data_IF_063838258218
#
_entry.id   IF_063838258218
#
_cell.length_a   1.000
_cell.length_b   1.000
_cell.length_c   1.000
_cell.angle_alpha   90.00
_cell.angle_beta   90.00
_cell.angle_gamma   90.00
#
_symmetry.space_group_name_H-M   'P 1'
#
loop_
_entity.id
_entity.type
_entity.pdbx_description
1 polymer ?
#
# COMPACT_ATOMS: atom_id res chain seq x y z
N UNK A 1 9.21 20.48 -65.89
CA UNK A 1 10.44 19.70 -65.18
C UNK A 1 10.18 20.59 -64.14
N UNK A 2 9.85 19.40 -63.07
CA UNK A 2 9.84 20.51 -61.43
C UNK A 2 9.40 19.01 -60.80
N UNK A 3 10.47 18.89 -60.20
CA UNK A 3 10.93 17.19 -59.10
C UNK A 3 10.08 17.32 -58.47
N UNK A 4 9.10 16.38 -57.83
CA UNK A 4 8.17 16.30 -56.61
C UNK A 4 9.29 15.93 -55.80
N UNK A 5 9.01 16.23 -54.49
CA UNK A 5 9.53 16.29 -53.10
C UNK A 5 9.25 14.90 -52.47
N UNK A 6 9.44 13.91 -52.53
CA UNK A 6 8.73 12.61 -51.42
C UNK A 6 8.68 12.88 -50.21
N UNK A 7 7.78 13.46 -49.81
CA UNK A 7 7.81 13.35 -48.26
C UNK A 7 8.27 11.51 -47.82
N UNK A 8 8.92 11.42 -47.37
CA UNK A 8 9.47 9.90 -46.89
C UNK A 8 8.83 9.87 -45.12
N UNK A 9 7.56 9.62 -44.97
CA UNK A 9 6.79 9.47 -43.41
C UNK A 9 7.49 8.74 -43.05
N UNK A 10 8.67 8.54 -42.32
CA UNK A 10 9.51 7.95 -41.55
C UNK A 10 7.90 6.86 -40.89
N UNK A 11 7.70 5.66 -40.91
CA UNK A 11 6.58 5.13 -40.79
C UNK A 11 7.19 3.90 -39.58
N UNK A 12 7.00 4.59 -38.34
CA UNK A 12 7.96 4.04 -36.94
C UNK A 12 6.83 2.84 -36.94
N UNK A 13 7.24 1.19 -36.87
CA UNK A 13 6.52 0.05 -36.76
C UNK A 13 5.77 0.22 -35.54
N UNK A 14 4.24 0.16 -35.54
CA UNK A 14 3.36 -0.20 -34.45
C UNK A 14 3.87 -0.96 -33.25
N UNK A 15 4.23 -1.94 -33.82
CA UNK A 15 5.08 -2.36 -32.73
C UNK A 15 6.40 -1.82 -31.79
N UNK A 16 6.77 -0.81 -32.40
CA UNK A 16 7.99 -0.39 -31.98
C UNK A 16 7.31 1.14 -31.19
N UNK A 17 6.43 1.42 -31.29
CA UNK A 17 5.10 2.52 -30.71
C UNK A 17 4.96 1.57 -29.33
N UNK A 18 4.39 0.88 -29.45
CA UNK A 18 3.37 -0.06 -28.69
C UNK A 18 4.50 -0.40 -27.40
N UNK A 19 5.58 -1.24 -27.91
CA UNK A 19 6.53 -1.56 -27.01
C UNK A 19 7.29 0.04 -26.45
N UNK A 20 7.27 1.13 -26.98
CA UNK A 20 7.45 2.17 -26.60
C UNK A 20 6.58 2.88 -25.30
N UNK A 21 4.96 2.79 -25.80
CA UNK A 21 4.07 2.96 -24.63
C UNK A 21 4.31 1.58 -23.30
N UNK A 22 4.14 0.62 -23.87
CA UNK A 22 4.40 -0.56 -22.66
C UNK A 22 5.27 -0.20 -22.04
N UNK A 23 6.72 0.01 -22.09
CA UNK A 23 7.85 0.83 -21.76
C UNK A 23 7.74 1.73 -20.77
N UNK A 24 6.74 3.30 -21.34
CA UNK A 24 6.42 4.13 -20.64
C UNK A 24 5.54 3.79 -19.63
N UNK A 25 4.05 3.44 -19.33
CA UNK A 25 3.37 2.83 -18.83
C UNK A 25 3.88 1.81 -17.87
N UNK A 26 4.62 0.65 -18.22
CA UNK A 26 5.75 0.29 -17.01
C UNK A 26 6.44 0.66 -16.17
N UNK A 27 6.88 2.20 -16.30
CA UNK A 27 7.31 2.83 -15.22
C UNK A 27 7.00 4.17 -14.58
N UNK A 28 5.60 4.27 -14.72
CA UNK A 28 4.28 4.85 -14.07
C UNK A 28 4.02 4.53 -12.54
N UNK A 29 4.43 5.49 -11.90
CA UNK A 29 3.86 5.32 -10.53
C UNK A 29 3.48 6.51 -9.71
N UNK A 30 1.82 6.02 -9.67
CA UNK A 30 1.38 6.74 -8.85
C UNK A 30 1.40 6.88 -7.38
N UNK A 31 1.86 8.23 -6.92
CA UNK A 31 2.08 8.40 -5.27
C UNK A 31 0.70 9.42 -4.29
N UNK A 32 -0.02 8.73 -3.29
CA UNK A 32 -0.95 9.40 -2.91
C UNK A 32 0.04 9.65 -1.57
N UNK A 33 -0.21 11.40 -1.06
CA UNK A 33 0.61 11.95 -0.39
C UNK A 33 0.37 13.24 0.31
N UNK A 34 -0.26 13.16 1.17
CA UNK A 34 -0.36 14.48 2.07
C UNK A 34 0.14 15.19 2.84
N UNK A 35 1.97 14.60 2.48
CA UNK A 35 3.27 14.81 3.07
C UNK A 35 4.44 15.63 2.02
N UNK A 36 4.00 16.59 1.84
CA UNK A 36 5.14 17.40 0.89
C UNK A 36 6.37 16.40 0.85
N UNK A 37 7.35 17.07 1.75
CA UNK A 37 8.82 16.44 2.47
C UNK A 37 8.65 14.83 1.84
N UNK A 38 8.29 13.72 1.99
CA UNK A 38 7.88 12.67 1.54
C UNK A 38 7.75 12.60 0.59
N UNK A 39 6.80 13.42 0.14
CA UNK A 39 6.42 13.19 -2.18
C UNK A 39 7.41 13.68 -2.66
N UNK A 40 8.35 15.02 -1.99
CA UNK A 40 9.54 15.49 -2.63
C UNK A 40 10.58 14.40 -2.78
N UNK A 41 11.04 13.86 -1.95
CA UNK A 41 11.95 12.76 -1.63
C UNK A 41 11.96 11.57 -2.31
N UNK A 42 10.46 11.31 -2.50
CA UNK A 42 10.39 9.70 -3.61
C UNK A 42 10.21 10.13 -4.54
N UNK A 43 10.23 11.13 -5.58
CA UNK A 43 10.00 11.80 -6.41
C UNK A 43 11.49 11.86 -6.82
N UNK A 44 12.23 12.68 -6.51
CA UNK A 44 13.77 12.58 -6.16
C UNK A 44 14.60 11.38 -6.47
N UNK A 45 13.99 10.43 -5.27
CA UNK A 45 14.51 9.29 -6.02
C UNK A 45 14.03 8.32 -6.79
N UNK A 46 13.28 8.27 -7.24
CA UNK A 46 12.01 8.10 -8.27
C UNK A 46 12.55 7.30 -9.42
N UNK A 47 13.03 9.32 -9.82
CA UNK A 47 13.26 9.77 -10.97
C UNK A 47 14.48 9.76 -11.64
N UNK A 48 15.54 9.43 -10.53
CA UNK A 48 16.71 9.01 -10.61
C UNK A 48 16.95 7.56 -11.48
N UNK A 49 15.84 6.76 -11.10
CA UNK A 49 15.91 5.73 -11.34
C UNK A 49 14.89 5.01 -12.46
N UNK A 50 14.42 6.07 -13.43
CA UNK A 50 13.75 6.27 -14.89
C UNK A 50 12.34 5.82 -13.97
N UNK A 51 11.67 6.15 -13.01
CA UNK A 51 10.85 6.09 -12.99
C UNK A 51 9.83 7.71 -13.35
N UNK A 52 8.56 7.62 -13.93
CA UNK A 52 7.90 8.73 -13.95
C UNK A 52 6.62 8.68 -12.76
N UNK A 53 6.73 9.48 -11.77
CA UNK A 53 5.75 9.68 -10.67
C UNK A 53 4.55 10.55 -10.73
N UNK A 54 3.42 10.40 -10.62
CA UNK A 54 2.75 11.35 -10.63
C UNK A 54 2.03 11.08 -9.00
N UNK A 55 1.80 12.43 -8.45
CA UNK A 55 1.38 13.22 -6.76
C UNK A 55 0.15 13.45 -7.42
N UNK A 56 -0.39 12.57 -6.37
CA UNK A 56 -1.87 13.43 -6.01
C UNK A 56 -1.93 13.41 -4.26
N UNK A 57 -2.53 14.67 -3.40
CA UNK A 57 -2.67 14.52 -2.43
C UNK A 57 -4.05 14.70 -2.48
N UNK A 58 -4.62 13.32 -1.65
CA UNK A 58 -6.05 13.23 -1.45
C UNK A 58 -6.98 13.93 -0.67
N UNK A 59 -5.93 14.68 0.27
CA UNK A 59 -6.65 16.11 1.02
C UNK A 59 -7.31 17.43 0.76
N UNK A 60 -6.68 17.18 -0.52
CA UNK A 60 -6.52 18.66 -1.57
C UNK A 60 -7.56 18.52 -2.79
N UNK A 61 -7.42 16.89 -3.32
CA UNK A 61 -8.07 16.56 -4.67
C UNK A 61 -8.77 15.85 -3.74
N UNK A 62 -10.43 15.49 -4.75
CA UNK A 62 -11.39 14.61 -4.75
C UNK A 62 -11.10 13.29 -5.64
N UNK A 63 -10.62 12.35 -4.69
CA UNK A 63 -10.02 11.05 -5.61
C UNK A 63 -11.39 10.21 -5.86
N UNK A 64 -11.53 10.24 -6.89
CA UNK A 64 -12.59 9.41 -7.30
C UNK A 64 -12.67 8.01 -7.78
N UNK A 65 -13.44 6.74 -7.72
CA UNK A 65 -13.29 5.43 -8.20
C UNK A 65 -12.68 5.14 -9.67
N UNK A 66 -12.90 6.29 -10.79
CA UNK A 66 -12.64 6.29 -11.88
C UNK A 66 -11.28 6.64 -11.86
N UNK A 67 -10.58 7.54 -11.20
CA UNK A 67 -9.21 7.91 -10.84
C UNK A 67 -8.33 6.72 -10.53
N UNK A 68 -8.95 5.71 -10.02
CA UNK A 68 -7.78 4.85 -9.42
C UNK A 68 -8.05 3.57 -10.57
N UNK A 69 -9.04 3.38 -11.34
CA UNK A 69 -9.51 2.38 -12.08
C UNK A 69 -8.42 2.44 -13.09
N UNK A 70 -7.93 3.12 -13.72
CA UNK A 70 -6.52 3.55 -14.67
C UNK A 70 -5.77 3.30 -14.32
N UNK A 71 -5.06 2.71 -13.32
CA UNK A 71 -3.92 2.18 -12.09
C UNK A 71 -3.50 0.81 -12.21
N UNK A 72 -4.64 0.19 -12.75
CA UNK A 72 -4.83 -1.08 -12.71
C UNK A 72 -3.19 -2.18 -13.31
N UNK A 73 -2.48 -1.46 -14.32
CA UNK A 73 -1.10 -2.19 -14.54
C UNK A 73 -0.13 -1.39 -13.75
N UNK A 74 -0.28 -0.38 -12.84
CA UNK A 74 0.97 0.53 -12.31
C UNK A 74 1.58 0.14 -11.01
N UNK A 75 2.08 0.38 -10.18
CA UNK A 75 2.52 0.36 -8.71
C UNK A 75 1.89 1.60 -7.77
N UNK A 76 0.92 1.55 -7.29
CA UNK A 76 0.19 2.85 -6.38
C UNK A 76 1.45 3.11 -4.50
N UNK A 77 1.37 4.03 -4.65
CA UNK A 77 2.58 4.56 -3.38
C UNK A 77 1.45 5.02 -2.49
N UNK A 78 1.21 4.95 -1.33
CA UNK A 78 0.51 5.48 -0.42
C UNK A 78 0.96 5.96 0.86
N UNK A 79 0.96 7.21 1.09
CA UNK A 79 1.21 7.72 2.41
C UNK A 79 0.78 8.77 2.93
N UNK A 80 -0.31 8.30 3.45
CA UNK A 80 -1.39 9.09 3.79
C UNK A 80 -1.79 8.95 4.96
N UNK A 81 -1.38 10.58 6.09
CA UNK A 81 -1.65 10.58 7.51
C UNK A 81 -3.06 10.88 8.10
N UNK A 82 -3.99 11.65 7.06
CA UNK A 82 -4.96 12.03 7.58
C UNK A 82 -6.23 10.53 7.06
N UNK A 83 -6.51 9.97 8.55
CA UNK A 83 -7.42 8.95 8.72
C UNK A 83 -8.72 8.54 7.97
N UNK A 84 -9.22 9.54 7.48
CA UNK A 84 -10.38 9.42 6.41
C UNK A 84 -9.91 9.36 5.20
N UNK A 85 -9.26 9.95 4.24
CA UNK A 85 -8.67 9.77 3.37
C UNK A 85 -7.71 8.90 3.05
N UNK A 86 -6.98 8.33 4.16
CA UNK A 86 -6.23 6.57 3.76
C UNK A 86 -6.85 5.47 3.87
N UNK A 87 -8.13 5.99 4.99
CA UNK A 87 -8.81 4.64 4.94
C UNK A 87 -9.88 4.29 3.28
N UNK A 88 -10.44 5.28 2.87
CA UNK A 88 -10.93 5.25 1.64
C UNK A 88 -10.10 4.76 0.84
N UNK A 89 -8.75 5.53 0.19
CA UNK A 89 -7.62 4.88 -0.95
C UNK A 89 -7.50 3.42 -0.55
N UNK A 90 -6.81 2.79 0.58
CA UNK A 90 -7.10 1.68 1.16
C UNK A 90 -8.08 0.71 0.56
N UNK A 91 -9.54 1.26 1.02
CA UNK A 91 -10.79 0.41 0.61
C UNK A 91 -10.72 -0.13 -0.92
N UNK A 92 -10.65 1.32 -1.72
CA UNK A 92 -10.54 1.39 -3.11
C UNK A 92 -9.78 0.62 -3.76
N UNK A 93 -8.11 0.68 -3.36
CA UNK A 93 -7.07 -0.04 -3.79
C UNK A 93 -7.03 -1.49 -3.57
N UNK A 94 -7.86 -1.74 -2.54
CA UNK A 94 -8.25 -3.33 -2.16
C UNK A 94 -9.45 -3.57 -3.38
N UNK A 95 -10.24 -3.07 -3.34
CA UNK A 95 -11.65 -3.81 -4.14
C UNK A 95 -11.24 -3.38 -5.53
N UNK A 96 -10.27 -2.56 -6.57
CA UNK A 96 -9.60 -2.96 -7.58
C UNK A 96 -8.55 -3.99 -7.81
N UNK A 97 -7.89 -5.15 -6.91
CA UNK A 97 -6.61 -5.54 -6.38
C UNK A 97 -5.38 -4.85 -7.23
N UNK A 98 -5.70 -3.87 -6.79
CA UNK A 98 -3.95 -2.56 -7.39
C UNK A 98 -2.67 -2.99 -6.58
N UNK A 99 -1.77 -3.14 -7.35
CA UNK A 99 -0.29 -3.47 -6.48
C UNK A 99 -0.11 -2.12 -5.74
N UNK A 100 -0.36 -2.47 -4.50
CA UNK A 100 -0.10 -1.04 -3.66
C UNK A 100 1.15 -0.79 -2.51
N UNK A 101 1.93 -0.31 -2.72
CA UNK A 101 2.92 0.03 -0.97
C UNK A 101 2.51 1.18 -0.39
N UNK A 102 1.99 0.64 0.97
CA UNK A 102 1.64 1.66 2.07
C UNK A 102 3.06 2.00 2.89
N UNK A 103 3.17 3.35 3.18
CA UNK A 103 3.88 4.01 4.09
C UNK A 103 3.04 4.48 5.19
N UNK A 104 3.65 3.69 6.68
CA UNK A 104 3.29 3.84 7.55
C UNK A 104 4.16 4.82 8.38
N UNK A 105 3.87 5.61 9.30
CA UNK A 105 4.65 6.15 10.60
C UNK A 105 5.06 5.08 11.51
N UNK A 106 5.94 4.24 11.38
CA UNK A 106 6.50 3.28 12.39
C UNK A 106 8.16 3.42 13.04
N UNK A 107 8.16 3.12 14.18
CA UNK A 107 9.65 3.19 14.55
C UNK A 107 10.16 2.04 14.21
N UNK A 108 11.72 2.58 13.91
CA UNK A 108 12.70 1.83 13.72
C UNK A 108 12.68 0.41 13.97
N UNK A 109 12.88 -1.22 13.62
CA UNK A 109 13.05 -1.94 14.29
C UNK A 109 11.15 -2.67 14.64
N UNK A 110 10.40 -1.74 14.00
CA UNK A 110 8.95 -2.60 14.36
C UNK A 110 8.48 -3.37 13.19
N UNK A 111 9.27 -3.21 12.35
CA UNK A 111 9.11 -4.28 11.02
C UNK A 111 9.86 -4.89 10.54
N UNK A 112 9.76 -6.22 10.34
CA UNK A 112 10.48 -7.19 9.29
C UNK A 112 10.17 -6.95 7.64
N UNK A 113 10.65 -5.51 7.43
CA UNK A 113 10.36 -5.31 5.61
C UNK A 113 10.81 -6.52 4.81
N UNK A 114 11.56 -7.15 5.30
CA UNK A 114 11.25 -8.20 4.20
C UNK A 114 10.75 -9.86 4.29
N UNK A 115 9.52 -9.38 5.03
CA UNK A 115 8.25 -10.56 5.31
C UNK A 115 6.99 -9.34 4.77
N UNK A 116 7.07 -8.62 4.08
CA UNK A 116 6.19 -7.92 3.65
C UNK A 116 5.34 -8.61 2.48
N UNK A 117 4.66 -9.54 2.66
CA UNK A 117 3.70 -10.03 0.79
C UNK A 117 3.00 -8.95 0.95
N UNK A 118 2.95 -7.52 1.88
CA UNK A 118 1.39 -6.73 1.62
C UNK A 118 1.88 -5.68 1.13
N UNK A 119 3.05 -5.20 0.76
CA UNK A 119 3.33 -3.83 0.55
C UNK A 119 3.52 -2.79 1.87
N UNK A 120 3.56 -2.87 2.66
CA UNK A 120 3.64 -2.09 3.98
C UNK A 120 4.69 -1.58 4.22
N UNK A 121 5.06 -0.35 4.54
CA UNK A 121 6.58 -0.19 4.45
C UNK A 121 6.68 1.04 5.63
N UNK A 122 7.60 1.12 6.78
CA UNK A 122 7.95 2.23 7.49
C UNK A 122 8.40 3.32 6.64
N UNK A 123 7.22 4.50 6.52
CA UNK A 123 7.97 5.96 5.97
C UNK A 123 9.65 6.24 6.25
N UNK A 124 10.51 5.77 7.22
CA UNK A 124 11.50 6.11 7.49
C UNK A 124 12.72 4.90 6.85
N UNK A 125 12.26 4.01 5.98
CA UNK A 125 12.86 3.08 5.59
C UNK A 125 13.86 3.82 4.37
N UNK A 126 15.14 3.53 4.42
CA UNK A 126 15.94 3.86 3.65
C UNK A 126 15.76 4.24 2.07
N UNK A 127 15.64 4.91 1.10
CA UNK A 127 14.91 4.99 -0.23
C UNK A 127 15.57 3.97 -1.10
N UNK A 128 17.03 3.52 -0.94
CA UNK A 128 17.74 2.84 -1.63
C UNK A 128 16.95 1.28 -1.61
N UNK A 129 16.07 1.11 -0.72
CA UNK A 129 15.70 -0.34 -0.69
C UNK A 129 14.30 -0.57 -1.55
N UNK A 130 13.87 1.09 -1.75
CA UNK A 130 12.31 1.09 -2.51
C UNK A 130 12.77 0.74 -4.10
N UNK A 131 13.05 0.79 -4.48
CA UNK A 131 13.43 -0.04 -5.93
C UNK A 131 13.12 -1.76 -5.81
N UNK A 132 13.64 -2.23 -4.69
CA UNK A 132 13.89 -3.93 -4.79
C UNK A 132 12.72 -4.17 -4.56
N UNK A 133 11.67 -3.52 -3.05
CA UNK A 133 10.24 -3.38 -3.02
C UNK A 133 9.65 -3.39 -4.34
N UNK A 134 9.69 -2.49 -5.16
CA UNK A 134 8.89 -2.23 -6.13
C UNK A 134 8.84 -3.39 -7.18
N UNK A 135 10.57 -3.79 -7.72
CA UNK A 135 10.61 -4.94 -8.30
C UNK A 135 9.37 -6.52 -7.50
N UNK A 136 10.06 -6.35 -6.46
CA UNK A 136 9.19 -7.49 -5.68
C UNK A 136 7.70 -7.97 -5.64
N UNK A 137 7.32 -6.54 -5.57
CA UNK A 137 5.64 -6.84 -5.96
C UNK A 137 5.37 -6.60 -7.43
N UNK A 138 6.03 -6.71 -8.34
CA UNK A 138 6.12 -6.45 -9.35
C UNK A 138 5.71 -7.93 -9.97
N UNK A 139 6.60 -8.93 -9.57
CA UNK A 139 6.94 -10.11 -9.89
C UNK A 139 5.93 -11.29 -8.85
N UNK A 140 5.26 -11.16 -7.95
CA UNK A 140 4.34 -12.03 -6.75
C UNK A 140 3.07 -11.02 -7.65
N UNK A 141 2.60 -12.41 -8.03
CA UNK A 141 1.02 -12.36 -7.18
C UNK A 141 0.60 -12.55 -5.88
N UNK A 142 0.39 -10.99 -5.15
CA UNK A 142 -0.31 -10.36 -4.05
C UNK A 142 -1.06 -11.82 -2.74
N UNK A 143 -0.65 -12.25 -2.85
CA UNK A 143 -1.10 -13.77 -2.13
C UNK A 143 -1.44 -12.26 -0.66
N UNK A 144 -2.49 -11.67 -0.79
CA UNK A 144 -3.23 -10.86 0.02
C UNK A 144 -3.53 -11.46 1.36
N UNK A 145 -2.95 -11.24 2.25
CA UNK A 145 -3.12 -11.95 4.14
C UNK A 145 -3.60 -13.24 4.13
N UNK A 146 -3.00 -13.81 4.78
CA UNK A 146 -3.65 -15.00 5.39
C UNK A 146 -4.49 -14.17 6.60
N UNK A 147 -6.04 -13.85 6.32
CA UNK A 147 -6.73 -13.08 7.11
C UNK A 147 -6.63 -13.59 8.73
N UNK A 148 -6.84 -12.58 9.42
CA UNK A 148 -7.53 -12.69 10.78
C UNK A 148 -8.17 -13.23 10.81
N UNK A 149 -8.37 -14.30 11.59
CA UNK A 149 -9.86 -14.85 12.22
C UNK A 149 -10.49 -14.58 13.08
N UNK A 150 -11.97 -14.37 12.97
CA UNK A 150 -13.02 -13.93 13.50
C UNK A 150 -12.51 -13.84 15.38
N UNK A 151 -11.88 -14.28 15.95
CA UNK A 151 -11.21 -13.83 17.29
C UNK A 151 -9.94 -13.29 17.68
N UNK A 152 -9.00 -13.13 16.52
CA UNK A 152 -8.12 -12.52 16.24
C UNK A 152 -8.64 -10.61 16.13
N UNK A 153 -9.25 -10.98 15.31
CA UNK A 153 -9.67 -9.12 15.02
C UNK A 153 -11.14 -8.83 16.10
N UNK A 154 -11.71 -9.74 16.73
CA UNK A 154 -12.49 -8.96 18.17
C UNK A 154 -11.84 -8.82 19.11
N UNK A 155 -10.66 -9.13 19.19
CA UNK A 155 -9.46 -8.93 20.36
C UNK A 155 -8.71 -7.49 19.72
N UNK A 156 -8.38 -7.26 18.59
CA UNK A 156 -8.04 -6.07 18.06
C UNK A 156 -8.52 -5.29 17.90
N UNK A 157 -10.16 -5.55 17.84
CA UNK A 157 -10.86 -3.77 17.60
C UNK A 157 -11.18 -3.72 19.43
N UNK A 158 -11.36 -4.83 19.96
CA UNK A 158 -11.87 -4.28 21.42
C UNK A 158 -9.91 -3.30 22.05
N UNK A 159 -9.08 -4.17 21.81
CA UNK A 159 -7.87 -3.05 21.55
C UNK A 159 -7.71 -1.98 21.41
N UNK A 160 -8.50 -1.69 20.21
CA UNK A 160 -8.62 -0.20 19.31
C UNK A 160 -9.70 0.58 19.99
N UNK A 161 -10.60 0.00 20.71
CA UNK A 161 -11.64 0.88 21.41
C UNK A 161 -10.77 1.05 22.60
N UNK A 162 -9.60 0.99 23.12
CA UNK A 162 -9.07 1.06 24.52
C UNK A 162 -9.47 0.14 25.52
N UNK A 163 -9.80 -0.82 25.38
CA UNK A 163 -10.20 -1.81 26.57
C UNK A 163 -8.86 -2.59 26.86
N UNK A 164 -8.57 -3.27 27.75
CA UNK A 164 -7.51 -3.76 28.45
C UNK A 164 -7.90 -5.11 28.25
N UNK A 165 -6.65 -6.35 28.61
CA UNK A 165 -6.78 -7.65 28.30
C UNK A 165 -7.42 -7.77 29.50
N UNK A 166 -7.89 -7.33 30.66
CA UNK A 166 -8.65 -8.35 31.68
C UNK A 166 -10.22 -7.77 31.24
N UNK A 167 -10.46 -6.68 30.58
CA UNK A 167 -12.06 -6.47 30.15
C UNK A 167 -12.29 -7.21 28.84
N UNK A 168 -11.73 -7.48 27.67
CA UNK A 168 -11.44 -8.41 27.12
C UNK A 168 -11.74 -10.31 27.19
N UNK A 169 -10.64 -10.47 28.11
CA UNK A 169 -11.23 -11.45 28.57
C UNK A 169 -12.27 -12.15 29.29
N UNK A 170 -12.42 -11.24 30.18
CA UNK A 170 -14.40 -11.58 30.31
C UNK A 170 -15.15 -10.83 29.49
N UNK A 171 -15.50 -10.31 28.82
CA UNK A 171 -16.40 -9.72 27.90
C UNK A 171 -16.20 -11.28 26.50
N UNK A 172 -15.59 -11.74 25.96
CA UNK A 172 -14.90 -12.98 25.44
C UNK A 172 -15.01 -14.64 26.12
N UNK A 173 -14.50 -14.40 27.39
CA UNK A 173 -15.12 -15.47 28.34
C UNK A 173 -13.51 -16.49 27.81
N UNK A 174 -12.46 -15.79 27.79
CA UNK A 174 -11.40 -16.38 27.55
C UNK A 174 -10.41 -16.10 28.94
N UNK A 175 -9.18 -16.33 28.65
CA UNK A 175 -7.94 -16.03 29.61
C UNK A 175 -7.17 -15.11 28.86
N UNK A 176 -6.99 -14.58 29.72
CA UNK A 176 -5.83 -12.97 29.47
C UNK A 176 -4.35 -13.24 28.68
N UNK A 177 -4.14 -14.55 29.07
CA UNK A 177 -3.00 -15.82 27.86
C UNK A 177 -3.52 -15.18 26.85
N UNK A 178 -4.74 -15.96 26.35
CA UNK A 178 -5.57 -16.26 25.07
C UNK A 178 -5.63 -14.82 24.48
N UNK A 179 -5.78 -13.96 25.34
CA UNK A 179 -5.96 -12.60 24.26
C UNK A 179 -4.67 -12.13 23.85
N UNK A 180 -3.55 -12.28 24.81
CA UNK A 180 -2.26 -11.81 24.60
C UNK A 180 -2.10 -12.75 23.18
N UNK A 181 -2.02 -14.26 22.99
CA UNK A 181 -2.19 -15.05 21.89
C UNK A 181 -3.01 -14.70 20.36
N UNK A 182 -3.57 -14.15 20.58
CA UNK A 182 -4.86 -13.94 19.59
C UNK A 182 -4.15 -12.14 18.93
N UNK A 183 -3.70 -11.62 20.02
CA UNK A 183 -2.88 -9.99 19.51
C UNK A 183 -1.94 -10.37 18.79
N UNK A 184 -1.15 -10.95 19.46
CA UNK A 184 0.38 -12.00 18.91
C UNK A 184 -0.12 -12.29 17.45
N UNK A 185 -0.55 -13.19 17.30
CA UNK A 185 -0.81 -13.86 16.15
C UNK A 185 -1.38 -12.94 15.42
N UNK A 186 -2.53 -12.19 15.76
CA UNK A 186 -3.08 -11.16 14.57
C UNK A 186 -1.80 -10.32 14.18
N UNK A 187 -1.05 -9.26 15.30
CA UNK A 187 -0.12 -8.54 14.96
C UNK A 187 0.95 -9.40 13.86
N UNK A 188 1.47 -10.67 13.85
CA UNK A 188 2.58 -11.45 13.43
C UNK A 188 1.69 -11.97 12.02
N UNK A 189 0.51 -11.84 11.69
CA UNK A 189 -0.26 -12.30 10.75
C UNK A 189 0.14 -10.81 9.40
N UNK A 190 -0.07 -9.46 10.22
CA UNK A 190 0.07 -8.12 9.74
C UNK A 190 1.63 -7.78 10.16
N UNK A 191 2.43 -8.72 10.18
CA UNK A 191 4.10 -8.23 9.32
C UNK A 191 4.32 -7.24 10.80
N UNK A 192 3.68 -7.23 12.03
CA UNK A 192 4.14 -6.38 12.79
C UNK A 192 5.01 -6.97 14.17
N UNK A 193 6.07 -6.66 14.41
CA UNK A 193 6.88 -7.44 15.26
C UNK A 193 6.94 -7.13 16.41
N UNK A 194 6.47 -5.80 17.08
CA UNK A 194 6.09 -4.92 18.29
C UNK A 194 4.51 -5.18 19.25
N UNK A 195 4.74 -5.41 20.12
CA UNK A 195 3.39 -5.44 20.78
C UNK A 195 2.61 -4.35 21.20
N UNK A 196 3.06 -3.08 21.20
CA UNK A 196 2.53 -2.15 21.53
C UNK A 196 1.10 -1.49 20.85
N UNK A 197 0.90 0.10 21.64
CA UNK A 197 -0.43 0.49 21.49
C UNK A 197 -0.10 0.81 19.35
N UNK A 198 0.80 1.83 19.57
CA UNK A 198 1.17 1.76 17.75
C UNK A 198 0.84 0.75 16.51
N UNK A 199 1.52 -0.19 17.10
CA UNK A 199 0.68 -1.77 16.27
C UNK A 199 -0.56 -1.90 16.32
N UNK A 200 -1.56 -1.55 17.22
CA UNK A 200 -2.99 -1.78 17.23
C UNK A 200 -3.63 -0.40 16.54
N UNK A 201 -3.03 0.92 16.82
CA UNK A 201 -3.28 1.96 15.73
C UNK A 201 -3.46 1.99 14.37
N UNK A 202 -2.04 1.44 13.57
CA UNK A 202 -1.57 0.55 12.49
C UNK A 202 -3.22 -0.48 11.87
N UNK A 203 -2.62 -1.21 12.49
CA UNK A 203 -4.58 -2.18 12.35
C UNK A 203 -5.47 -1.54 12.24
N UNK A 204 -6.01 -0.51 12.97
CA UNK A 204 -6.73 0.22 12.93
C UNK A 204 -7.06 0.89 11.39
N UNK A 205 -6.13 1.70 11.07
CA UNK A 205 -6.10 2.09 9.55
C UNK A 205 -6.47 0.55 8.43
N UNK A 206 -5.99 -0.51 8.53
CA UNK A 206 -6.62 -1.68 7.46
C UNK A 206 -7.44 -2.27 8.02
N UNK A 207 -8.09 -1.57 9.08
CA UNK A 207 -9.24 -2.83 10.08
C UNK A 207 -10.68 -2.84 8.64
N UNK A 208 -10.80 -2.23 7.98
CA UNK A 208 -11.95 -2.05 7.00
C UNK A 208 -11.43 -3.01 5.85
N UNK A 209 -10.31 -2.86 5.50
CA UNK A 209 -10.15 -3.86 4.55
C UNK A 209 -10.20 -5.22 4.83
N UNK A 210 -9.94 -6.16 5.84
CA UNK A 210 -9.78 -6.88 6.85
C UNK A 210 -11.10 -7.44 7.18
N UNK A 211 -12.39 -6.74 7.35
CA UNK A 211 -13.43 -7.41 7.59
C UNK A 211 -13.99 -7.54 6.09
N UNK A 212 -13.93 -7.00 4.87
CA UNK A 212 -14.21 -7.21 3.84
C UNK A 212 -14.11 -8.87 3.33
N UNK A 213 -12.67 -9.28 3.93
CA UNK A 213 -12.30 -10.69 3.63
C UNK A 213 -13.30 -11.83 3.88
N UNK A 214 -13.99 -11.47 5.22
CA UNK A 214 -14.86 -12.26 5.86
C UNK A 214 -16.24 -12.44 5.22
N UNK A 215 -16.41 -11.84 4.56
CA UNK A 215 -17.90 -11.62 3.58
C UNK A 215 -17.99 -12.56 2.55
N UNK A 216 -16.97 -12.84 1.83
CA UNK A 216 -16.76 -13.42 0.51
C UNK A 216 -16.54 -14.83 1.16
#
# INVERSE_FOLDING_TARGET
MLAGSFLTLFLVPVTVLQNHFRKAVANMITLFSDDSYFSLGTVACLSLLGYDIHVIDPVKTVVTEDDLCFLNNEITLISVSDTLAAEQIILTTYKHRLNCIYFIDAAAGQYNHLMWAHGIVPKNIALHYLPRIIKTLRVREISWFKGLTAREMEVMNSLLEGKNKKLISREMEISEITVSAHKKNALQKLGLTKLNARSIAIYGQFRTVLRYRLSD
#
